data_IF_706147009504
#
_entry.id   IF_706147009504
#
_cell.length_a   1.000
_cell.length_b   1.000
_cell.length_c   1.000
_cell.angle_alpha   90.00
_cell.angle_beta   90.00
_cell.angle_gamma   90.00
#
_symmetry.space_group_name_H-M   'P 1'
#
loop_
_entity.id
_entity.type
_entity.pdbx_description
1 polymer ?
#
# COMPACT_ATOMS: atom_id res chain seq x y z
N UNK A 1 9.84 4.13 -16.69
CA UNK A 1 9.89 3.17 -15.65
C UNK A 1 9.22 3.32 -14.40
N UNK A 2 8.21 2.62 -14.23
CA UNK A 2 7.41 3.04 -13.09
C UNK A 2 5.86 4.09 -13.53
N UNK A 3 5.67 4.10 -14.43
CA UNK A 3 4.58 5.37 -15.08
C UNK A 3 3.04 4.13 -15.35
N UNK A 4 2.23 4.24 -14.64
CA UNK A 4 0.95 3.72 -14.80
C UNK A 4 0.34 3.65 -16.30
N UNK A 5 0.45 3.00 -17.29
CA UNK A 5 -0.59 3.20 -18.68
C UNK A 5 -1.54 2.84 -18.61
N UNK A 6 -2.73 3.01 -18.56
CA UNK A 6 -4.36 2.46 -18.09
C UNK A 6 -5.37 2.75 -18.94
N UNK A 7 -6.09 2.04 -19.37
CA UNK A 7 -7.59 2.86 -20.06
C UNK A 7 -8.34 3.69 -18.84
N UNK A 8 -8.94 4.61 -18.72
CA UNK A 8 -10.16 5.24 -18.32
C UNK A 8 -11.22 4.51 -17.98
N UNK A 9 -11.46 3.99 -16.93
CA UNK A 9 -12.73 3.39 -16.29
C UNK A 9 -13.80 4.48 -16.09
N UNK A 10 -15.03 5.00 -16.54
CA UNK A 10 -15.77 5.98 -16.19
C UNK A 10 -16.89 5.15 -15.33
N UNK A 11 -17.18 3.79 -15.39
CA UNK A 11 -18.49 3.31 -14.11
C UNK A 11 -18.21 1.68 -14.67
N UNK A 12 -19.12 1.41 -13.79
CA UNK A 12 -19.76 -0.40 -14.09
C UNK A 12 -20.48 -0.47 -15.24
N UNK A 13 -21.06 -1.33 -15.61
CA UNK A 13 -21.81 -1.79 -16.88
C UNK A 13 -22.41 -2.96 -16.91
N UNK A 14 -23.43 -3.33 -16.78
CA UNK A 14 -24.47 -4.78 -16.96
C UNK A 14 -23.48 -5.45 -18.00
N UNK A 15 -22.89 -6.49 -17.61
CA UNK A 15 -22.18 -7.43 -19.02
C UNK A 15 -23.21 -8.30 -19.66
N UNK A 16 -24.42 -8.08 -19.22
CA UNK A 16 -25.88 -9.24 -19.96
C UNK A 16 -25.97 -10.03 -19.38
N UNK A 17 -25.15 -10.72 -18.58
CA UNK A 17 -25.19 -12.23 -17.77
C UNK A 17 -25.79 -12.00 -16.27
N UNK A 18 -25.62 -10.69 -15.84
CA UNK A 18 -26.03 -10.48 -14.36
C UNK A 18 -25.06 -10.14 -13.47
N UNK A 19 -23.65 -9.96 -14.52
CA UNK A 19 -22.52 -9.44 -13.84
C UNK A 19 -22.33 -7.70 -14.28
N UNK A 20 -21.53 -7.10 -13.83
CA UNK A 20 -20.63 -6.22 -14.50
C UNK A 20 -19.42 -6.11 -14.87
N UNK A 21 -19.03 -5.08 -15.74
CA UNK A 21 -18.28 -5.04 -16.41
C UNK A 21 -17.39 -3.51 -16.09
N UNK A 22 -16.26 -3.38 -16.22
CA UNK A 22 -15.74 -1.86 -16.58
C UNK A 22 -16.12 -1.67 -17.88
N UNK A 23 -16.47 0.12 -17.89
CA UNK A 23 -17.26 1.13 -18.78
C UNK A 23 -15.98 1.74 -19.12
N UNK A 24 -14.92 1.59 -20.47
CA UNK A 24 -13.94 1.87 -20.58
C UNK A 24 -14.02 3.36 -21.93
N UNK A 25 -13.64 4.81 -21.10
CA UNK A 25 -13.50 5.73 -21.96
C UNK A 25 -13.06 5.56 -23.67
N UNK A 26 -13.94 5.59 -24.29
CA UNK A 26 -13.56 5.74 -25.97
C UNK A 26 -12.41 7.28 -26.34
N UNK A 27 -11.08 7.21 -25.68
CA UNK A 27 -10.42 8.39 -26.14
C UNK A 27 -10.26 8.81 -27.35
N UNK A 28 -10.44 8.10 -28.42
CA UNK A 28 -9.93 8.65 -30.24
C UNK A 28 -11.05 8.87 -31.10
N UNK A 29 -12.50 8.05 -30.50
CA UNK A 29 -14.34 8.71 -30.64
C UNK A 29 -13.62 7.48 -31.79
N UNK A 30 -13.56 6.37 -31.95
CA UNK A 30 -13.04 4.77 -33.01
C UNK A 30 -14.83 3.96 -32.70
N UNK A 31 -14.97 4.41 -31.90
CA UNK A 31 -16.52 3.77 -31.29
C UNK A 31 -16.03 1.78 -30.64
N UNK A 32 -14.71 1.94 -30.15
CA UNK A 32 -14.28 0.02 -30.29
C UNK A 32 -12.81 0.97 -29.13
N UNK A 33 -13.41 0.39 -27.67
CA UNK A 33 -11.90 0.68 -26.54
C UNK A 33 -11.26 -0.62 -26.74
N UNK A 34 -10.30 -0.34 -26.35
CA UNK A 34 -9.19 -1.46 -25.83
C UNK A 34 -8.37 -2.01 -27.63
N UNK A 35 -8.66 -1.53 -28.45
CA UNK A 35 -8.04 -2.50 -29.86
C UNK A 35 -7.34 -1.88 -29.64
N UNK A 36 -5.85 -2.44 -29.99
CA UNK A 36 -4.38 -2.21 -29.97
C UNK A 36 -4.05 -1.50 -28.68
N UNK A 37 -4.05 -1.15 -28.28
CA UNK A 37 -3.64 -0.19 -27.14
C UNK A 37 -3.90 0.76 -26.98
N UNK A 38 -4.78 1.41 -27.48
CA UNK A 38 -5.41 3.13 -27.94
C UNK A 38 -6.53 2.83 -26.64
N UNK A 39 -6.78 3.83 -26.23
CA UNK A 39 -7.74 4.45 -24.81
C UNK A 39 -7.16 4.08 -24.06
N UNK A 40 -5.13 4.67 -23.85
CA UNK A 40 -4.75 4.36 -22.73
C UNK A 40 -4.09 5.84 -22.47
N UNK A 41 -4.18 5.84 -21.12
CA UNK A 41 -3.34 7.53 -20.39
C UNK A 41 -2.30 7.09 -19.47
N UNK A 42 -2.07 8.39 -19.24
CA UNK A 42 -0.67 8.27 -18.45
C UNK A 42 -1.43 9.13 -17.05
N UNK A 43 -2.03 7.45 -16.54
CA UNK A 43 -2.81 7.66 -14.93
C UNK A 43 -2.06 8.01 -14.01
N UNK A 44 -0.72 7.85 -13.84
CA UNK A 44 0.11 7.88 -12.86
C UNK A 44 1.46 7.31 -12.76
N UNK A 45 2.27 7.38 -11.81
CA UNK A 45 3.49 7.22 -11.41
C UNK A 45 3.72 6.01 -10.10
N UNK A 46 4.59 5.42 -10.31
CA UNK A 46 4.58 4.78 -8.77
C UNK A 46 5.74 5.23 -8.23
N UNK A 47 6.73 5.65 -8.61
CA UNK A 47 7.82 6.32 -7.75
C UNK A 47 7.91 7.93 -7.08
N UNK A 48 7.79 7.83 -5.63
CA UNK A 48 7.24 9.01 -4.68
C UNK A 48 8.06 9.63 -4.89
N UNK A 49 7.24 11.09 -5.39
CA UNK A 49 7.74 12.45 -5.43
C UNK A 49 8.61 12.92 -4.31
N UNK A 50 8.29 13.08 -3.45
CA UNK A 50 8.94 12.93 -1.69
C UNK A 50 8.74 12.01 -0.98
N UNK A 51 10.22 12.32 -0.51
CA UNK A 51 10.29 10.75 0.60
C UNK A 51 10.68 11.78 1.96
N UNK A 52 10.11 11.27 2.90
CA UNK A 52 10.24 11.87 4.66
C UNK A 52 11.24 10.79 5.64
N UNK A 53 12.12 10.96 5.82
CA UNK A 53 13.11 10.32 7.12
C UNK A 53 13.30 11.10 7.90
N UNK A 54 12.79 11.00 9.13
CA UNK A 54 12.99 11.49 10.85
C UNK A 54 13.03 10.37 11.34
N UNK A 55 14.22 10.73 12.45
CA UNK A 55 14.89 9.87 13.54
C UNK A 55 14.89 11.24 14.56
N UNK A 56 13.73 10.73 15.73
CA UNK A 56 13.57 11.45 16.78
C UNK A 56 13.93 10.91 17.98
N UNK A 57 14.86 11.57 18.50
CA UNK A 57 15.42 11.06 19.84
C UNK A 57 15.43 12.03 21.13
N UNK A 58 15.07 11.34 21.81
CA UNK A 58 15.06 12.46 23.25
C UNK A 58 15.23 12.21 24.33
N UNK A 59 15.96 12.44 25.88
CA UNK A 59 16.51 11.96 26.84
C UNK A 59 16.08 12.85 28.17
N UNK A 60 14.80 12.39 29.05
CA UNK A 60 14.93 13.47 29.91
C UNK A 60 15.40 12.38 31.40
N UNK A 61 16.66 12.44 32.48
CA UNK A 61 16.61 12.03 33.12
C UNK A 61 17.25 10.44 32.92
N UNK A 62 16.77 9.86 33.56
CA UNK A 62 16.98 8.04 33.43
C UNK A 62 16.52 7.35 32.22
N UNK A 63 15.34 8.15 31.63
CA UNK A 63 14.41 7.83 30.28
C UNK A 63 14.83 8.37 29.14
N UNK A 64 15.00 7.55 27.96
CA UNK A 64 14.81 8.01 26.84
C UNK A 64 13.99 7.25 25.95
N UNK A 65 13.71 7.93 24.98
CA UNK A 65 12.58 7.78 23.55
C UNK A 65 13.13 7.97 22.71
N UNK A 66 13.40 6.72 20.94
CA UNK A 66 13.49 7.14 19.55
C UNK A 66 12.50 6.93 19.08
N UNK A 67 12.00 7.23 18.27
CA UNK A 67 10.75 7.39 16.80
C UNK A 67 11.54 7.71 15.93
N UNK A 68 11.11 6.47 15.12
CA UNK A 68 11.82 6.42 13.69
C UNK A 68 10.36 6.57 12.71
N UNK A 69 10.21 7.57 12.02
CA UNK A 69 9.37 7.51 10.76
C UNK A 69 9.71 8.09 9.22
N UNK A 70 9.00 7.64 8.83
CA UNK A 70 9.64 7.00 7.13
C UNK A 70 8.10 7.60 6.88
N UNK A 71 8.30 8.02 5.19
CA UNK A 71 7.02 8.49 5.01
C UNK A 71 7.69 9.02 2.54
N UNK A 72 6.45 8.40 2.09
CA UNK A 72 6.58 8.80 0.75
C UNK A 72 4.87 9.32 0.14
N UNK A 73 5.07 10.40 -0.27
CA UNK A 73 3.85 11.21 -0.97
C UNK A 73 4.32 11.36 -2.84
N UNK A 74 3.12 11.72 -3.25
CA UNK A 74 2.54 11.72 -4.61
C UNK A 74 3.51 10.93 -5.59
N UNK A 75 2.69 9.89 -5.15
CA UNK A 75 2.73 8.51 -5.91
C UNK A 75 1.82 7.37 -6.13
N UNK A 76 1.63 6.62 -7.53
CA UNK A 76 0.46 5.95 -7.30
C UNK A 76 0.75 4.45 -6.63
N UNK A 77 -0.28 3.82 -6.46
CA UNK A 77 -0.21 2.19 -6.60
C UNK A 77 -1.41 1.74 -6.71
N UNK A 78 -0.94 0.72 -7.95
CA UNK A 78 -1.94 -0.52 -8.77
C UNK A 78 -2.74 -1.18 -7.69
N UNK A 79 -3.47 -1.20 -7.55
CA UNK A 79 -4.22 -2.45 -6.36
C UNK A 79 -4.61 -4.10 -6.92
N UNK A 80 -3.68 -4.42 -7.57
CA UNK A 80 -3.54 -5.78 -8.16
C UNK A 80 -4.38 -6.81 -7.23
N UNK A 81 -4.12 -6.82 -6.36
CA UNK A 81 -5.53 -7.50 -4.62
C UNK A 81 -6.48 -7.57 -5.22
N UNK A 82 -7.48 -6.37 -5.29
CA UNK A 82 -8.27 -5.99 -5.44
C UNK A 82 -8.85 -6.47 -6.81
N UNK A 83 -8.43 -6.10 -7.67
CA UNK A 83 -8.43 -6.34 -8.98
C UNK A 83 -8.51 -8.16 -9.04
N UNK A 84 -7.84 -8.83 -8.52
CA UNK A 84 -7.95 -10.06 -8.34
C UNK A 84 -9.19 -10.72 -7.51
N UNK A 85 -8.99 -10.20 -6.38
CA UNK A 85 -10.16 -11.06 -5.28
C UNK A 85 -11.27 -9.78 -4.93
N UNK A 86 -11.62 -8.95 -5.78
CA UNK A 86 -13.20 -8.11 -6.21
C UNK A 86 -13.94 -8.94 -7.20
N UNK A 87 -13.28 -10.00 -7.92
CA UNK A 87 -13.52 -10.41 -9.40
C UNK A 87 -14.64 -11.37 -9.01
N UNK A 88 -15.69 -11.77 -9.56
CA UNK A 88 -16.66 -12.74 -9.25
C UNK A 88 -15.90 -14.27 -10.31
N UNK A 89 -15.32 -13.79 -11.47
CA UNK A 89 -15.27 -14.61 -11.86
C UNK A 89 -14.05 -15.89 -11.66
N UNK A 90 -13.55 -15.34 -10.37
CA UNK A 90 -12.26 -16.33 -9.78
C UNK A 90 -13.17 -18.01 -9.24
N UNK A 91 -14.52 -17.41 -8.63
CA UNK A 91 -15.34 -18.02 -7.78
C UNK A 91 -15.94 -19.11 -8.42
N UNK A 92 -16.04 -20.46 -7.88
CA UNK A 92 -16.04 -20.68 -6.49
C UNK A 92 -14.09 -21.19 -6.51
N UNK A 93 -13.56 -21.58 -7.65
CA UNK A 93 -12.08 -21.63 -7.87
C UNK A 93 -10.83 -21.29 -6.65
N UNK A 94 -11.25 -19.84 -6.22
CA UNK A 94 -10.51 -19.14 -5.01
C UNK A 94 -11.56 -18.77 -4.37
N UNK A 95 -11.61 -18.10 -2.99
CA UNK A 95 -12.15 -17.37 -2.47
C UNK A 95 -11.90 -15.96 -2.69
N UNK A 96 -13.26 -15.46 -2.65
CA UNK A 96 -13.10 -13.93 -3.03
C UNK A 96 -13.23 -12.82 -2.14
N UNK A 97 -13.13 -11.47 -1.88
CA UNK A 97 -13.11 -10.34 -0.58
C UNK A 97 -14.95 -10.56 -0.50
N UNK A 98 -14.84 -9.94 0.59
CA UNK A 98 -16.18 -9.88 1.42
C UNK A 98 -17.30 -9.21 0.62
N UNK A 99 -16.83 -7.92 0.17
CA UNK A 99 -17.70 -7.04 -0.77
C UNK A 99 -17.56 -7.52 -2.16
N UNK A 100 -16.94 -8.38 -2.63
CA UNK A 100 -16.96 -8.81 -4.33
C UNK A 100 -18.31 -9.14 -4.73
N UNK A 101 -18.94 -9.94 -3.55
CA UNK A 101 -20.38 -10.17 -4.11
C UNK A 101 -21.68 -9.39 -4.60
N UNK A 102 -21.29 -8.27 -3.90
CA UNK A 102 -22.01 -6.29 -3.98
C UNK A 102 -21.82 -5.58 -5.07
N UNK A 103 -20.42 -5.80 -5.59
CA UNK A 103 -20.18 -4.89 -6.96
C UNK A 103 -20.09 -6.59 -7.79
N UNK A 104 -20.60 -7.77 -7.66
CA UNK A 104 -20.52 -8.57 -8.67
C UNK A 104 -19.59 -8.27 -10.00
N UNK A 105 -18.43 -7.52 -10.27
CA UNK A 105 -17.84 -7.84 -11.26
C UNK A 105 -17.28 -8.61 -11.81
N UNK A 106 -17.49 -8.65 -13.06
CA UNK A 106 -16.98 -10.00 -13.70
C UNK A 106 -16.25 -9.59 -15.05
N UNK A 107 -14.68 -8.80 -14.59
CA UNK A 107 -14.43 -8.33 -15.60
C UNK A 107 -12.80 -8.45 -14.77
N UNK A 108 -11.69 -8.81 -15.63
CA UNK A 108 -10.17 -8.76 -14.92
C UNK A 108 -9.59 -7.50 -15.66
N UNK A 109 -10.15 -6.72 -16.72
CA UNK A 109 -8.85 -6.14 -16.95
C UNK A 109 -8.38 -4.64 -16.40
N UNK A 110 -7.32 -4.59 -16.76
CA UNK A 110 -6.30 -3.69 -15.99
C UNK A 110 -7.21 -2.26 -16.25
N UNK A 111 -7.71 -1.36 -15.75
CA UNK A 111 -8.31 -0.11 -16.18
C UNK A 111 -7.74 0.60 -14.42
N UNK A 112 -7.75 2.17 -14.47
CA UNK A 112 -7.65 2.69 -13.00
C UNK A 112 -8.88 2.54 -12.17
N UNK A 113 -9.54 2.01 -12.38
CA UNK A 113 -10.36 1.80 -11.30
C UNK A 113 -10.07 1.07 -9.61
N UNK A 114 -8.57 0.60 -10.22
CA UNK A 114 -8.03 -0.21 -9.22
C UNK A 114 -6.65 1.00 -9.19
N UNK A 115 -6.37 1.70 -9.54
CA UNK A 115 -5.11 2.62 -9.33
C UNK A 115 -5.83 4.11 -8.21
N UNK A 116 -4.87 3.55 -7.37
CA UNK A 116 -4.89 4.63 -5.82
C UNK A 116 -3.78 5.44 -5.55
N UNK A 117 -3.88 6.53 -3.96
CA UNK A 117 -2.80 7.16 -4.21
C UNK A 117 -2.05 6.08 -2.87
N UNK A 118 -0.33 6.12 -3.09
CA UNK A 118 0.11 5.38 -2.39
C UNK A 118 0.52 6.01 -1.08
N UNK A 119 0.15 7.60 -0.83
CA UNK A 119 0.60 8.58 -0.12
C UNK A 119 0.40 7.83 1.76
N UNK A 120 1.78 7.85 2.28
CA UNK A 120 2.01 7.11 3.60
C UNK A 120 2.56 7.62 4.89
N UNK A 121 2.62 7.52 5.98
CA UNK A 121 3.69 8.29 7.14
C UNK A 121 3.66 6.86 7.66
N UNK A 122 4.99 6.30 7.57
CA UNK A 122 5.07 4.48 8.60
C UNK A 122 5.78 5.53 10.11
N UNK A 123 5.03 4.75 11.73
CA UNK A 123 6.10 5.00 12.47
C UNK A 123 6.53 3.21 12.66
N UNK A 124 8.37 3.48 12.08
CA UNK A 124 8.91 2.26 12.09
C UNK A 124 9.15 1.67 13.44
N UNK A 125 9.69 2.13 14.22
CA UNK A 125 10.51 2.02 15.58
C UNK A 125 9.66 3.15 16.35
N UNK A 126 9.40 2.73 17.72
CA UNK A 126 9.34 3.07 19.14
C UNK A 126 10.09 2.97 19.81
N UNK A 127 11.39 3.18 20.54
CA UNK A 127 11.77 2.67 22.07
C UNK A 127 11.44 3.38 22.57
N UNK A 128 11.35 2.53 24.27
CA UNK A 128 11.35 3.63 25.19
C UNK A 128 12.56 2.92 25.82
N UNK A 129 13.30 3.72 26.52
CA UNK A 129 14.45 2.99 27.61
C UNK A 129 14.30 3.82 28.79
N UNK A 130 15.05 2.72 29.96
CA UNK A 130 14.95 3.37 31.66
C UNK A 130 16.26 2.58 31.75
N UNK A 131 17.26 3.38 32.14
CA UNK A 131 18.45 3.66 32.89
C UNK A 131 18.04 3.44 34.08
N UNK A 132 18.36 2.21 35.19
CA UNK A 132 17.60 2.06 36.57
C UNK A 132 18.64 2.18 37.01
N UNK A 133 18.71 3.42 38.13
CA UNK A 133 19.17 4.24 39.30
C UNK A 133 19.45 2.95 40.53
N UNK A 134 20.92 2.66 40.24
CA UNK A 134 21.08 1.40 40.97
C UNK A 134 21.55 1.84 42.50
N UNK A 135 21.70 3.06 42.74
CA UNK A 135 22.02 3.53 44.34
C UNK A 135 23.13 2.54 44.99
N UNK A 136 23.05 1.82 46.23
CA UNK A 136 24.14 0.79 46.64
C UNK A 136 24.50 -0.26 46.25
N UNK A 137 23.82 -0.94 44.84
CA UNK A 137 24.01 -1.98 44.26
C UNK A 137 25.14 -1.52 42.95
N UNK A 138 25.74 0.08 42.84
CA UNK A 138 26.32 0.06 41.81
C UNK A 138 27.96 -0.30 42.26
N UNK A 139 28.19 -0.61 43.61
CA UNK A 139 29.00 -1.90 43.74
C UNK A 139 29.14 -2.97 43.08
N UNK A 140 28.47 -3.38 42.52
CA UNK A 140 28.64 -5.00 41.89
C UNK A 140 28.23 -4.63 40.37
N UNK A 141 27.09 -3.93 40.24
CA UNK A 141 26.38 -3.31 38.79
C UNK A 141 27.21 -2.05 38.29
N UNK A 142 27.94 -2.33 37.04
CA UNK A 142 27.99 -0.87 36.48
C UNK A 142 26.49 0.00 35.92
N UNK A 143 25.97 -0.87 35.61
CA UNK A 143 24.56 0.24 34.46
C UNK A 143 23.44 -1.06 34.42
N UNK A 144 22.45 -0.87 34.51
CA UNK A 144 20.83 -2.12 33.97
C UNK A 144 20.07 -0.54 33.72
N UNK A 145 19.77 -1.07 32.06
CA UNK A 145 19.23 -0.54 31.51
C UNK A 145 17.82 -1.72 30.78
N UNK A 146 17.05 -0.96 30.91
CA UNK A 146 15.75 -1.38 30.90
C UNK A 146 14.94 -0.81 29.38
N UNK A 147 14.78 -1.41 28.54
CA UNK A 147 14.18 -0.94 27.21
C UNK A 147 12.79 -1.71 26.51
N UNK A 148 11.91 -1.05 26.01
CA UNK A 148 10.95 -1.88 25.41
C UNK A 148 10.81 -0.87 24.11
N UNK A 149 11.07 -1.74 22.91
CA UNK A 149 10.20 -1.52 21.66
C UNK A 149 9.28 -1.78 21.07
N UNK A 150 8.96 -1.10 20.05
CA UNK A 150 7.44 -1.80 19.26
C UNK A 150 8.12 -1.27 17.78
N UNK A 151 8.07 -2.31 16.76
CA UNK A 151 8.46 -2.29 15.89
C UNK A 151 7.21 -1.84 14.82
N UNK A 152 6.91 -1.47 13.41
CA UNK A 152 5.65 -1.35 12.59
C UNK A 152 4.51 -0.78 13.66
N UNK A 153 4.53 0.12 14.50
CA UNK A 153 3.67 0.76 15.64
C UNK A 153 2.71 0.91 14.69
N UNK A 154 2.32 2.08 13.73
CA UNK A 154 1.14 2.15 13.08
C UNK A 154 1.55 2.47 11.45
N UNK A 155 0.94 2.29 10.26
CA UNK A 155 0.95 3.12 9.42
C UNK A 155 -0.51 3.97 8.61
N UNK A 156 -0.48 5.47 8.23
CA UNK A 156 -1.22 6.26 8.12
C UNK A 156 -1.20 6.67 6.94
N UNK A 157 -2.10 6.02 6.35
CA UNK A 157 -2.40 6.41 4.53
C UNK A 157 -3.91 6.16 3.94
N UNK A 158 -4.39 6.20 2.80
CA UNK A 158 -5.58 6.80 2.14
C UNK A 158 -5.30 5.32 1.34
N UNK A 159 -4.50 4.44 1.16
CA UNK A 159 -4.69 2.99 0.54
C UNK A 159 -5.58 2.01 1.08
N UNK A 160 -6.18 1.86 0.63
CA UNK A 160 -7.03 0.84 0.79
C UNK A 160 -6.75 -1.10 0.49
N UNK A 161 -5.43 -1.46 0.05
CA UNK A 161 -5.28 -2.36 0.59
C UNK A 161 -4.26 -2.78 1.26
N UNK A 162 -3.27 -4.04 1.51
CA UNK A 162 -2.72 -4.50 2.71
C UNK A 162 -1.68 -3.54 3.18
N UNK A 163 -0.66 -3.10 2.36
CA UNK A 163 0.17 -2.21 3.03
C UNK A 163 0.63 -1.04 1.35
N UNK A 164 0.74 -0.14 1.79
CA UNK A 164 1.45 1.15 0.99
C UNK A 164 2.98 1.23 0.61
N UNK A 165 3.49 0.13 1.28
CA UNK A 165 5.10 -0.03 1.28
C UNK A 165 5.20 -1.65 0.73
N UNK A 166 5.11 -0.47 -0.65
CA UNK A 166 5.25 -1.70 -2.07
C UNK A 166 6.99 -1.73 -2.24
N UNK A 167 7.32 -2.84 -2.14
CA UNK A 167 8.52 -3.23 -2.39
C UNK A 167 8.68 -3.85 -3.62
N UNK A 168 8.13 -3.47 -4.86
CA UNK A 168 8.18 -4.32 -6.00
C UNK A 168 9.66 -4.26 -6.96
N UNK A 169 9.76 -5.17 -7.41
CA UNK A 169 11.15 -5.54 -7.79
C UNK A 169 10.84 -4.42 -9.71
N UNK A 170 11.79 -3.61 -9.94
CA UNK A 170 12.36 -2.78 -10.87
C UNK A 170 12.23 -4.20 -11.95
N UNK A 171 13.16 -5.21 -11.52
CA UNK A 171 13.79 -6.19 -12.66
C UNK A 171 12.53 -7.02 -13.17
N UNK A 172 11.33 -6.94 -12.55
CA UNK A 172 10.08 -7.87 -13.54
C UNK A 172 8.81 -6.70 -14.04
N UNK A 173 9.05 -5.28 -13.97
CA UNK A 173 8.11 -4.25 -14.13
C UNK A 173 7.20 -4.05 -12.99
N UNK A 174 7.38 -4.57 -11.93
CA UNK A 174 5.70 -4.54 -10.84
C UNK A 174 5.71 -3.59 -9.93
N UNK A 175 6.83 -2.15 -10.47
CA UNK A 175 7.03 -1.09 -9.48
C UNK A 175 5.48 -0.88 -9.35
N UNK A 176 5.26 -0.17 -8.18
CA UNK A 176 3.55 0.23 -7.58
C UNK A 176 2.92 -0.62 -7.98
N UNK A 177 3.21 -1.82 -8.11
CA UNK A 177 1.90 -2.96 -8.31
C UNK A 177 1.46 -3.44 -6.74
N UNK A 178 0.79 -3.58 -6.22
CA UNK A 178 0.70 -4.76 -5.42
C UNK A 178 -0.28 -5.84 -5.23
N UNK A 179 0.87 -6.89 -5.76
CA UNK A 179 -0.02 -8.28 -5.82
C UNK A 179 0.22 -9.34 -4.92
N UNK A 180 -0.84 -9.67 -3.87
CA UNK A 180 -1.25 -10.89 -3.41
C UNK A 180 -0.24 -10.70 -1.87
N UNK A 181 0.50 -9.27 -1.56
CA UNK A 181 1.21 -9.37 -0.60
C UNK A 181 1.11 -9.15 0.94
N UNK A 182 1.58 -9.59 2.16
CA UNK A 182 1.12 -9.87 3.34
C UNK A 182 1.19 -8.61 3.86
N UNK A 183 0.62 -8.42 5.11
CA UNK A 183 0.91 -7.47 6.23
C UNK A 183 2.29 -7.56 6.60
N UNK A 184 2.54 -5.97 6.92
CA UNK A 184 4.05 -5.82 8.34
C UNK A 184 3.66 -6.38 9.49
N UNK A 185 3.93 -7.15 10.09
CA UNK A 185 3.53 -7.33 11.18
C UNK A 185 4.22 -7.02 12.38
N UNK A 186 3.27 -6.29 13.31
CA UNK A 186 3.65 -5.03 14.18
C UNK A 186 4.35 -6.15 15.48
N UNK A 187 5.81 -5.56 15.83
CA UNK A 187 6.43 -6.93 16.63
C UNK A 187 6.85 -5.92 17.84
#
# INVERSE_FOLDING_TARGET
LGVFYLPTCTGLVSDGNGGYKYEIEDLNGNGVSLEDGEDRYIAGQAMPKTLLGSNISFRYKQFDLSVQINGAFGHKIYNGTSLTYMNMDIFPDYNVLREAPSLNIQDQTATDYWLEKGDYINFDYLTLGWNVPLGNLRKYVRNVRLSVSVNNLATITGYSGLTPMINSSIVNNTLGIDDKRSYPVVR
#
